data_IF_322447823431
#
_entry.id   IF_322447823431
#
_cell.length_a   1.000
_cell.length_b   1.000
_cell.length_c   1.000
_cell.angle_alpha   90.00
_cell.angle_beta   90.00
_cell.angle_gamma   90.00
#
_symmetry.space_group_name_H-M   'P 1'
#
loop_
_entity.id
_entity.type
_entity.pdbx_description
1 polymer ?
#
# COMPACT_ATOMS: atom_id res chain seq x y z
N UNK A 1 -43.53 9.57 -29.90
CA UNK A 1 -43.61 9.07 -28.17
C UNK A 1 -42.52 8.78 -27.83
N UNK A 2 -41.39 9.12 -26.76
CA UNK A 2 -40.76 8.54 -26.22
C UNK A 2 -40.87 7.71 -25.38
N UNK A 3 -39.74 6.30 -25.36
CA UNK A 3 -40.34 5.48 -24.23
C UNK A 3 -39.62 5.59 -22.98
N UNK A 4 -40.74 4.95 -22.14
CA UNK A 4 -39.92 5.16 -20.92
C UNK A 4 -38.88 4.94 -20.16
N UNK A 5 -38.21 5.18 -18.93
CA UNK A 5 -36.67 4.36 -18.52
C UNK A 5 -37.51 3.06 -17.75
N UNK A 6 -37.26 2.10 -18.02
CA UNK A 6 -37.16 0.65 -16.83
C UNK A 6 -36.73 0.65 -15.76
N UNK A 7 -37.37 1.38 -14.63
CA UNK A 7 -37.37 1.37 -12.91
C UNK A 7 -36.81 -0.01 -12.87
N UNK A 8 -35.62 -0.24 -12.30
CA UNK A 8 -34.93 -1.18 -11.34
C UNK A 8 -35.76 -1.47 -10.15
N UNK A 9 -35.88 -3.06 -9.85
CA UNK A 9 -36.74 -3.27 -9.17
C UNK A 9 -35.69 -3.01 -7.51
N UNK A 10 -36.20 -2.86 -6.49
CA UNK A 10 -35.59 -2.76 -5.82
C UNK A 10 -35.45 -3.89 -4.94
N UNK A 11 -34.29 -4.42 -4.35
CA UNK A 11 -33.66 -5.18 -3.59
C UNK A 11 -34.44 -4.89 -2.18
N UNK A 12 -35.42 -5.99 -1.79
CA UNK A 12 -36.02 -6.36 -0.52
C UNK A 12 -34.78 -7.07 0.60
N UNK A 13 -34.22 -7.35 0.37
CA UNK A 13 -33.25 -8.49 1.10
C UNK A 13 -31.73 -8.04 1.02
N UNK A 14 -31.45 -7.33 1.81
CA UNK A 14 -30.30 -6.99 2.49
C UNK A 14 -29.94 -7.83 3.88
N UNK A 15 -29.50 -8.65 4.05
CA UNK A 15 -29.20 -9.15 5.01
C UNK A 15 -28.62 -8.01 5.96
N UNK A 16 -28.31 -8.19 7.44
CA UNK A 16 -27.78 -7.23 8.22
C UNK A 16 -26.10 -7.69 8.14
N UNK A 17 -25.28 -6.56 7.28
CA UNK A 17 -23.71 -6.39 7.59
C UNK A 17 -23.27 -6.99 8.45
N UNK A 18 -22.94 -7.68 8.94
CA UNK A 18 -22.26 -8.74 9.95
C UNK A 18 -20.76 -8.33 10.00
N UNK A 19 -20.63 -7.24 10.57
CA UNK A 19 -18.98 -6.58 10.19
C UNK A 19 -18.08 -7.48 11.34
N UNK A 20 -17.49 -8.52 10.67
CA UNK A 20 -16.42 -9.17 11.39
C UNK A 20 -15.67 -8.64 12.39
N UNK A 21 -14.73 -8.40 13.72
CA UNK A 21 -14.02 -7.44 14.44
C UNK A 21 -12.76 -8.07 13.53
N UNK A 22 -12.14 -7.42 13.14
CA UNK A 22 -10.49 -7.34 12.36
C UNK A 22 -9.62 -7.05 13.70
N UNK A 23 -9.39 -8.12 14.65
CA UNK A 23 -8.21 -7.91 15.50
C UNK A 23 -6.69 -7.65 14.72
N UNK A 24 -6.02 -6.99 15.98
CA UNK A 24 -4.63 -6.35 14.90
C UNK A 24 -3.84 -7.51 14.62
N UNK A 25 -3.87 -8.04 13.73
CA UNK A 25 -2.68 -8.81 12.68
C UNK A 25 -1.18 -8.32 13.23
N UNK A 26 -0.90 -9.19 13.93
CA UNK A 26 0.75 -8.99 15.15
C UNK A 26 1.63 -9.71 13.97
N UNK A 27 1.70 -9.36 12.74
CA UNK A 27 2.64 -10.14 11.67
C UNK A 27 4.16 -9.60 11.69
N UNK A 28 4.74 -10.06 12.40
CA UNK A 28 6.06 -9.62 12.34
C UNK A 28 7.26 -9.48 11.01
N UNK A 29 6.53 -10.03 10.45
CA UNK A 29 7.00 -9.66 9.28
C UNK A 29 6.73 -8.87 8.03
N UNK A 30 7.43 -8.23 7.27
CA UNK A 30 6.87 -7.59 6.24
C UNK A 30 6.51 -8.18 4.86
N UNK A 31 5.27 -7.63 4.57
CA UNK A 31 4.15 -8.24 3.57
C UNK A 31 5.38 -8.22 2.18
N UNK A 32 5.11 -9.33 1.88
CA UNK A 32 5.67 -9.96 0.61
C UNK A 32 4.46 -10.37 -0.69
N UNK A 33 5.12 -10.35 -2.13
CA UNK A 33 3.91 -10.34 -3.09
C UNK A 33 4.48 -11.78 -3.54
N UNK A 34 4.79 -12.78 -2.63
CA UNK A 34 5.12 -14.22 -2.74
C UNK A 34 3.72 -14.73 -2.74
N UNK A 35 4.25 -15.53 -4.41
CA UNK A 35 2.72 -16.30 -4.50
C UNK A 35 3.06 -17.72 -3.85
N UNK A 36 1.09 -18.26 -3.41
CA UNK A 36 0.66 -19.67 -3.48
C UNK A 36 0.96 -19.92 -5.26
N UNK A 37 1.15 -21.77 -5.21
CA UNK A 37 1.65 -22.09 -6.01
C UNK A 37 0.99 -21.84 -7.33
N UNK A 38 -0.63 -21.15 -7.17
CA UNK A 38 -1.95 -21.25 -7.95
C UNK A 38 -1.94 -19.90 -8.72
N UNK A 39 -1.21 -18.96 -8.51
CA UNK A 39 -1.53 -17.50 -9.08
C UNK A 39 -0.67 -17.36 -9.89
N UNK A 40 -1.34 -16.93 -11.03
CA UNK A 40 0.01 -16.95 -12.23
C UNK A 40 0.00 -15.26 -12.63
N UNK A 41 -0.70 -14.73 -12.57
CA UNK A 41 -1.01 -12.99 -12.79
C UNK A 41 0.08 -12.10 -12.29
N UNK A 42 1.15 -11.38 -12.99
CA UNK A 42 1.71 -10.32 -12.58
C UNK A 42 1.91 -9.41 -11.63
N UNK A 43 2.03 -9.56 -10.52
CA UNK A 43 1.79 -8.41 -8.96
C UNK A 43 3.28 -7.45 -8.95
N UNK A 44 2.66 -6.02 -8.79
CA UNK A 44 3.21 -5.01 -7.80
C UNK A 44 4.51 -5.71 -6.90
N UNK A 45 6.15 -5.53 -7.35
CA UNK A 45 6.99 -6.37 -6.26
C UNK A 45 6.74 -5.31 -4.89
N UNK A 46 6.71 -5.86 -3.74
CA UNK A 46 6.87 -5.05 -2.37
C UNK A 46 8.27 -4.62 -2.49
N UNK A 47 8.22 -3.34 -1.52
CA UNK A 47 9.85 -2.76 -1.50
C UNK A 47 11.02 -4.03 -0.36
N UNK A 48 9.93 -4.91 0.31
CA UNK A 48 11.02 -6.12 0.74
C UNK A 48 11.33 -6.74 -0.51
N UNK A 49 10.42 -7.53 -1.31
CA UNK A 49 10.65 -8.24 -2.49
C UNK A 49 11.91 -7.77 -3.43
N UNK A 50 12.01 -6.52 -3.56
CA UNK A 50 12.55 -5.48 -4.24
C UNK A 50 14.08 -5.77 -4.22
N UNK A 51 14.49 -5.32 -2.26
CA UNK A 51 15.78 -5.31 -1.94
C UNK A 51 16.08 -7.41 -1.87
N UNK A 52 15.25 -8.18 -1.39
CA UNK A 52 15.53 -9.03 -1.29
C UNK A 52 16.35 -9.46 -2.83
N UNK A 53 15.87 -9.15 -4.28
CA UNK A 53 16.40 -9.90 -5.68
C UNK A 53 17.36 -8.66 -5.69
N UNK A 54 17.76 -7.59 -5.58
CA UNK A 54 19.12 -6.80 -5.58
C UNK A 54 19.89 -7.75 -4.41
N UNK A 55 19.74 -8.02 -3.36
CA UNK A 55 20.53 -8.31 -2.67
C UNK A 55 21.04 -10.04 -2.84
N UNK A 56 20.18 -10.59 -3.76
CA UNK A 56 20.64 -11.87 -4.28
C UNK A 56 21.60 -11.69 -5.42
N UNK A 57 21.44 -10.61 -6.25
CA UNK A 57 22.42 -10.11 -7.53
C UNK A 57 24.05 -9.78 -6.63
N UNK A 58 23.78 -9.08 -5.85
CA UNK A 58 25.18 -8.73 -5.44
C UNK A 58 25.81 -9.82 -4.81
N UNK A 59 25.08 -11.20 -4.57
CA UNK A 59 25.77 -12.34 -3.95
C UNK A 59 26.21 -13.24 -4.95
N UNK A 60 25.30 -12.83 -6.31
CA UNK A 60 25.92 -13.72 -7.36
C UNK A 60 25.74 -13.15 -8.73
N UNK A 61 27.01 -12.07 -8.79
CA UNK A 61 27.51 -11.34 -9.90
C UNK A 61 27.45 -11.80 -11.42
N UNK A 62 27.91 -12.70 -11.67
CA UNK A 62 27.58 -13.85 -12.61
C UNK A 62 26.86 -14.48 -12.62
N UNK A 63 25.15 -14.52 -12.37
CA UNK A 63 24.36 -14.42 -13.09
C UNK A 63 23.82 -13.76 -14.30
N UNK A 64 22.94 -14.11 -15.10
CA UNK A 64 22.59 -13.17 -16.42
C UNK A 64 21.24 -12.63 -15.43
N UNK A 65 20.97 -11.43 -15.89
CA UNK A 65 19.11 -11.45 -15.62
C UNK A 65 18.20 -12.31 -15.61
N UNK A 66 18.18 -12.97 -16.87
CA UNK A 66 17.50 -14.37 -16.69
C UNK A 66 17.16 -14.89 -16.26
N UNK A 67 18.33 -15.52 -15.50
CA UNK A 67 18.63 -16.43 -14.86
C UNK A 67 18.23 -15.94 -13.55
N UNK A 68 18.45 -14.70 -12.99
CA UNK A 68 17.74 -13.92 -11.33
C UNK A 68 16.28 -14.46 -11.68
N UNK A 69 15.80 -13.72 -12.91
CA UNK A 69 14.42 -14.09 -12.94
C UNK A 69 13.67 -15.18 -12.54
N UNK A 70 13.97 -16.46 -13.64
CA UNK A 70 13.82 -17.41 -13.26
C UNK A 70 13.88 -18.39 -12.46
N UNK A 71 15.14 -17.96 -11.30
CA UNK A 71 15.75 -18.55 -10.21
C UNK A 71 13.96 -18.05 -9.45
N UNK A 72 13.79 -16.78 -9.32
CA UNK A 72 12.65 -15.79 -8.42
C UNK A 72 11.06 -16.88 -9.06
N UNK A 73 11.23 -16.99 -10.04
CA UNK A 73 9.68 -17.53 -10.89
C UNK A 73 9.78 -19.23 -10.03
N UNK A 74 10.52 -20.17 -9.87
CA UNK A 74 10.55 -21.06 -9.66
C UNK A 74 10.99 -21.52 -7.76
N UNK A 75 11.89 -20.65 -7.31
CA UNK A 75 11.58 -20.71 -5.72
C UNK A 75 10.47 -20.93 -5.10
N UNK A 76 11.05 -21.91 -4.55
CA UNK A 76 9.72 -22.70 -3.38
C UNK A 76 10.34 -22.35 -2.11
N UNK A 77 11.13 -21.74 -1.41
CA UNK A 77 12.02 -21.25 0.01
C UNK A 77 11.19 -20.63 0.59
N UNK A 78 11.20 -21.25 1.85
CA UNK A 78 10.26 -20.31 2.90
C UNK A 78 10.55 -18.81 3.61
N UNK A 79 11.50 -18.15 2.85
CA UNK A 79 11.51 -16.49 2.61
C UNK A 79 11.00 -16.21 1.68
N UNK A 80 9.57 -16.53 0.91
CA UNK A 80 8.14 -15.81 0.51
C UNK A 80 8.31 -16.57 -1.15
N UNK A 81 8.27 -17.96 -0.98
CA UNK A 81 7.54 -18.21 -1.87
C UNK A 81 7.72 -17.53 -3.86
N UNK A 82 7.20 -18.22 -4.75
CA UNK A 82 7.16 -17.86 -6.42
C UNK A 82 7.06 -16.06 -6.41
N UNK A 83 7.84 -15.46 -6.81
CA UNK A 83 7.50 -14.16 -7.52
C UNK A 83 7.75 -14.05 -9.54
N UNK A 84 7.14 -13.30 -9.57
CA UNK A 84 6.89 -13.48 -10.79
C UNK A 84 6.62 -11.85 -11.19
N UNK A 85 7.72 -11.23 -12.18
CA UNK A 85 8.67 -10.18 -12.65
C UNK A 85 9.24 -10.10 -14.03
N UNK A 86 9.55 -9.15 -14.43
CA UNK A 86 9.99 -9.21 -16.13
C UNK A 86 11.69 -9.28 -15.73
N UNK A 87 12.50 -9.33 -17.01
CA UNK A 87 14.06 -8.57 -16.95
C UNK A 87 13.89 -7.38 -16.77
N UNK A 88 12.96 -6.02 -17.43
CA UNK A 88 12.58 -4.93 -17.41
C UNK A 88 12.09 -4.40 -16.14
N UNK A 89 11.99 -5.16 -15.45
CA UNK A 89 11.69 -4.60 -14.40
C UNK A 89 12.73 -4.87 -13.39
N UNK A 90 13.28 -5.61 -13.15
CA UNK A 90 15.38 -5.76 -13.01
C UNK A 90 15.54 -5.16 -13.08
N UNK A 91 16.11 -5.00 -14.14
CA UNK A 91 17.18 -3.59 -14.79
C UNK A 91 17.04 -1.97 -14.01
N UNK A 92 15.32 -2.22 -14.27
CA UNK A 92 14.68 -0.57 -13.25
C UNK A 92 15.33 -0.62 -12.20
N UNK A 93 14.64 -1.92 -11.38
CA UNK A 93 15.10 -1.81 -9.81
C UNK A 93 16.42 -2.00 -9.28
N UNK A 94 17.41 -2.37 -10.28
CA UNK A 94 19.00 -1.86 -10.18
C UNK A 94 19.83 -0.33 -10.43
N UNK A 95 18.52 0.11 -11.34
CA UNK A 95 18.67 1.64 -11.55
C UNK A 95 18.31 2.47 -10.54
N UNK A 96 17.25 1.89 -9.89
CA UNK A 96 16.72 2.71 -8.63
C UNK A 96 17.46 2.22 -7.17
N UNK A 97 18.72 1.22 -7.43
CA UNK A 97 18.93 0.40 -5.71
C UNK A 97 19.11 1.17 -4.86
N UNK A 98 19.82 3.01 -4.85
CA UNK A 98 19.83 3.79 -3.79
C UNK A 98 18.32 4.37 -2.98
N UNK A 99 17.76 4.64 -4.09
CA UNK A 99 16.56 5.09 -4.06
C UNK A 99 15.43 4.21 -3.21
N UNK A 100 15.31 3.13 -3.49
CA UNK A 100 14.71 1.52 -3.02
C UNK A 100 15.51 1.67 -1.45
N UNK A 101 16.25 1.72 -1.25
CA UNK A 101 17.21 1.74 -0.03
C UNK A 101 16.98 3.10 0.73
N UNK A 102 17.16 3.62 0.38
CA UNK A 102 16.39 5.43 1.16
C UNK A 102 15.49 5.11 1.80
N UNK A 103 14.26 4.59 0.72
CA UNK A 103 13.17 4.39 1.28
C UNK A 103 13.18 3.15 2.26
N UNK A 104 13.40 2.69 2.22
CA UNK A 104 13.67 1.38 3.52
C UNK A 104 13.88 2.34 4.84
N UNK A 105 14.62 3.01 4.82
CA UNK A 105 15.37 3.91 5.94
C UNK A 105 13.92 4.66 6.29
N UNK A 106 13.62 5.48 5.39
CA UNK A 106 12.74 6.42 5.67
C UNK A 106 11.16 6.31 6.64
N UNK A 107 11.13 4.95 6.55
CA UNK A 107 9.70 4.44 7.41
C UNK A 107 9.38 3.36 7.64
N UNK A 108 9.51 3.19 8.64
CA UNK A 108 9.28 1.32 9.16
C UNK A 108 8.53 0.75 9.20
N UNK A 109 7.12 1.32 7.80
CA UNK A 109 6.63 0.51 7.28
C UNK A 109 6.70 0.31 5.57
N UNK A 110 7.89 0.90 5.44
CA UNK A 110 8.05 1.25 3.99
C UNK A 110 8.30 -0.35 2.88
N UNK A 111 8.51 -1.30 3.45
CA UNK A 111 9.02 -2.70 3.43
C UNK A 111 8.24 -3.18 2.49
N UNK A 112 6.79 -3.27 3.64
CA UNK A 112 5.23 -3.67 3.01
C UNK A 112 4.59 -3.25 1.92
N UNK A 113 5.16 -1.93 1.48
CA UNK A 113 4.49 -0.97 0.10
C UNK A 113 5.05 -1.03 -0.76
N UNK A 114 4.15 -1.58 -1.79
CA UNK A 114 4.51 -1.77 -2.93
C UNK A 114 5.05 -0.25 -3.71
N UNK A 115 4.34 0.89 -3.25
CA UNK A 115 4.72 1.72 -4.19
C UNK A 115 5.34 3.15 -3.17
N UNK A 116 6.22 4.05 -3.38
CA UNK A 116 6.03 5.52 -2.23
C UNK A 116 4.95 6.06 -1.84
N UNK A 117 4.51 6.20 -0.89
CA UNK A 117 3.51 7.48 -0.57
C UNK A 117 4.20 8.56 -0.54
N UNK A 118 4.01 9.24 -1.12
CA UNK A 118 3.98 11.17 -0.82
C UNK A 118 2.55 11.44 -0.19
N UNK A 119 2.79 11.82 1.03
CA UNK A 119 2.08 12.88 1.55
C UNK A 119 2.37 14.45 1.45
N UNK A 120 1.10 14.85 0.32
CA UNK A 120 1.60 16.36 0.09
C UNK A 120 1.21 16.99 0.82
N UNK A 121 0.92 16.92 2.13
CA UNK A 121 1.07 18.53 3.70
C UNK A 121 1.14 17.23 4.37
N UNK A 122 2.83 16.84 5.15
CA UNK A 122 2.59 15.83 6.16
C UNK A 122 2.88 16.77 7.13
N UNK A 123 2.47 18.35 7.50
CA UNK A 123 1.71 18.82 8.64
C UNK A 123 0.52 18.46 9.14
N UNK A 124 -0.23 18.72 8.37
CA UNK A 124 -1.66 18.14 8.04
C UNK A 124 -1.59 17.26 8.45
N UNK A 125 -0.98 15.95 7.66
CA UNK A 125 -1.38 14.75 7.55
C UNK A 125 -1.05 13.81 9.63
N UNK A 126 0.10 14.16 9.97
CA UNK A 126 0.55 14.42 11.39
C UNK A 126 -0.53 15.55 12.58
N UNK A 127 -1.23 16.19 12.29
CA UNK A 127 -1.92 16.78 12.94
C UNK A 127 -3.12 15.91 12.99
N UNK A 128 -3.90 14.94 12.08
CA UNK A 128 -4.49 14.29 12.10
C UNK A 128 -4.72 12.87 12.48
N UNK A 129 -3.16 12.57 12.16
CA UNK A 129 -2.88 11.32 13.12
C UNK A 129 -3.46 11.50 14.51
N UNK A 130 -2.44 12.20 15.20
CA UNK A 130 -2.44 13.02 16.45
C UNK A 130 -4.05 13.00 16.70
N UNK A 131 -4.72 13.46 16.38
CA UNK A 131 -6.20 13.74 16.66
C UNK A 131 -6.83 12.50 16.57
N UNK A 132 -6.67 11.68 15.60
CA UNK A 132 -7.50 9.97 15.61
C UNK A 132 -7.28 9.40 16.45
N UNK A 133 -5.82 9.43 17.02
CA UNK A 133 -4.91 8.32 18.02
C UNK A 133 -5.43 8.77 19.37
N UNK A 134 -5.66 10.65 19.49
CA UNK A 134 -6.49 11.01 20.49
C UNK A 134 -7.69 10.29 20.78
N UNK A 135 -8.69 10.77 19.98
CA UNK A 135 -10.05 10.44 19.61
C UNK A 135 -10.25 8.42 19.99
N UNK A 136 -9.45 7.89 19.42
CA UNK A 136 -9.66 6.42 19.74
C UNK A 136 -8.74 6.20 21.22
N UNK A 137 -7.86 6.47 21.85
CA UNK A 137 -7.59 6.28 22.98
C UNK A 137 -8.33 6.69 24.55
N UNK A 138 -8.50 8.62 24.17
CA UNK A 138 -9.05 8.96 25.30
C UNK A 138 -10.73 8.97 24.88
N UNK A 139 -11.45 8.84 23.84
CA UNK A 139 -12.91 8.99 23.96
C UNK A 139 -13.26 7.61 23.43
N UNK A 140 -12.13 6.68 22.77
CA UNK A 140 -13.07 5.82 22.80
C UNK A 140 -13.96 5.44 21.65
N UNK A 141 -13.73 6.67 21.02
CA UNK A 141 -14.43 6.20 19.55
C UNK A 141 -14.06 6.46 18.12
N UNK A 142 -14.30 6.11 16.76
CA UNK A 142 -13.52 5.84 15.73
C UNK A 142 -14.21 6.60 15.21
N UNK A 143 -12.83 7.80 14.03
CA UNK A 143 -13.18 8.60 13.63
C UNK A 143 -13.65 8.05 12.29
N UNK A 144 -14.53 8.81 12.03
CA UNK A 144 -15.35 8.33 10.83
C UNK A 144 -15.23 9.33 9.63
N UNK A 145 -15.07 8.60 8.09
CA UNK A 145 -14.85 9.48 7.08
C UNK A 145 -14.95 10.87 6.72
N UNK A 146 -16.10 11.21 7.55
CA UNK A 146 -16.63 13.09 7.12
C UNK A 146 -16.53 13.72 7.95
N UNK A 147 -15.65 12.94 9.46
CA UNK A 147 -15.34 13.53 10.34
C UNK A 147 -13.72 14.46 9.87
N UNK A 148 -13.04 12.93 9.44
CA UNK A 148 -11.55 13.40 9.14
C UNK A 148 -11.30 14.01 8.05
N UNK A 149 -12.78 14.23 7.12
CA UNK A 149 -12.67 15.27 6.15
C UNK A 149 -12.97 16.83 6.37
N UNK A 150 -13.93 16.77 7.89
CA UNK A 150 -14.03 18.14 8.34
C UNK A 150 -12.62 18.86 9.02
N UNK A 151 -12.18 17.96 9.94
CA UNK A 151 -11.10 17.78 10.73
C UNK A 151 -10.11 18.05 9.72
N UNK A 152 -9.36 17.45 8.67
CA UNK A 152 -8.75 18.05 8.06
C UNK A 152 -8.94 19.62 7.31
N UNK A 153 -9.87 19.61 6.66
CA UNK A 153 -10.28 21.25 6.42
C UNK A 153 -10.17 22.29 7.30
N UNK A 154 -10.35 22.06 8.74
CA UNK A 154 -9.78 22.92 9.26
C UNK A 154 -8.72 22.65 10.32
N UNK A 155 -7.71 22.04 9.79
CA UNK A 155 -5.95 21.67 9.85
C UNK A 155 -5.31 22.42 8.64
N UNK A 156 -5.84 22.25 7.69
CA UNK A 156 -5.07 22.80 6.61
C UNK A 156 -5.49 25.17 6.62
N UNK A 157 -7.01 25.25 7.39
CA UNK A 157 -7.13 26.51 7.52
C UNK A 157 -6.16 27.11 8.71
N UNK A 158 -5.72 26.14 10.02
CA UNK A 158 -5.10 26.59 10.89
C UNK A 158 -3.78 26.78 10.61
N UNK A 159 -3.21 25.76 9.92
CA UNK A 159 -1.99 25.80 9.08
C UNK A 159 -1.70 26.59 8.30
N UNK A 160 -2.72 27.57 7.38
CA UNK A 160 -2.57 28.27 6.48
C UNK A 160 -2.41 27.90 5.13
N UNK A 161 -2.59 26.74 4.94
CA UNK A 161 -2.38 25.90 4.00
C UNK A 161 -3.38 26.31 1.92
N UNK A 162 -2.38 27.02 1.12
CA UNK A 162 -3.10 27.69 0.10
C UNK A 162 -3.71 26.29 -0.58
N UNK A 163 -5.50 27.37 -1.11
CA UNK A 163 -6.25 26.21 -1.50
C UNK A 163 -5.63 25.56 -3.04
N UNK A 164 -4.75 25.89 -3.75
CA UNK A 164 -4.16 25.34 -4.73
C UNK A 164 -3.45 24.23 -3.92
N UNK A 165 -2.88 23.79 -2.48
CA UNK A 165 -2.12 22.85 -2.32
C UNK A 165 -3.16 22.07 -1.31
N UNK A 166 -4.35 22.54 -1.40
CA UNK A 166 -5.28 21.38 -0.82
C UNK A 166 -5.94 20.42 -1.11
N UNK A 167 -5.34 19.20 -0.85
CA UNK A 167 -6.38 17.95 -1.84
C UNK A 167 -8.25 17.97 -1.63
N UNK A 168 -8.10 17.87 -3.39
CA UNK A 168 -9.94 17.94 -3.20
C UNK A 168 -10.28 16.66 -3.17
N UNK A 169 -9.76 15.01 -2.94
CA UNK A 169 -10.34 13.89 -2.52
C UNK A 169 -11.00 13.69 -1.86
N UNK A 170 -12.34 13.00 -2.13
CA UNK A 170 -13.28 12.41 -0.94
C UNK A 170 -12.51 10.86 -0.02
N UNK A 171 -11.03 11.15 -0.30
CA UNK A 171 -10.32 10.32 0.54
C UNK A 171 -9.97 9.29 -0.31
#
# INVERSE_FOLDING_TARGET
MPAEPKKRAIRDNLKPYTKRPRGPSVQNHPKTTAKKSSDQQKQHLTLYDKLQIIDYCDKHPNLSQESVVEYFANRSDALGGKLVFSQSTMSRMMKDRTKLGARAAANPTALSLKKARVVTEPEVERALYLWVRHLNIEKGELASGPMLQVKRAAFEEALGIPNERRLTGKG
#
